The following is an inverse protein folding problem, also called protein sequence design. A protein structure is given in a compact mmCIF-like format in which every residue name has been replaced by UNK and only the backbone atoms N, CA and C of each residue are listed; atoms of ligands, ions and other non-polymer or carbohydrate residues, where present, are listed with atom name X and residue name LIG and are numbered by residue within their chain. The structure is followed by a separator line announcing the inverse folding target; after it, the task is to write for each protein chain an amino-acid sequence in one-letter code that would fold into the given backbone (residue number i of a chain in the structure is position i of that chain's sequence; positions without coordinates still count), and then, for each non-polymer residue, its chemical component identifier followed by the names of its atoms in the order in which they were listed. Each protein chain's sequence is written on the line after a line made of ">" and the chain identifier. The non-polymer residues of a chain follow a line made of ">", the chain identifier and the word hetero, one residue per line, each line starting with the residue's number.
data_IF_428414990578
#
_entry.id   IF_428414990578
#
_cell.length_a   1.000
_cell.length_b   1.000
_cell.length_c   1.000
_cell.angle_alpha   90.00
_cell.angle_beta   90.00
_cell.angle_gamma   90.00
#
_symmetry.space_group_name_H-M   'P 1'
#
loop_
_entity.id
_entity.type
_entity.pdbx_description
1 polymer ?
#
# COMPACT_ATOMS: atom_id res chain seq x y z
N UNK A 1 20.87 2.69 10.38
CA UNK A 1 19.89 1.50 9.99
C UNK A 1 19.02 0.20 10.90
N UNK A 2 17.79 0.75 11.06
CA UNK A 2 17.00 -0.39 12.14
C UNK A 2 16.67 -1.37 10.48
N UNK A 3 17.46 -2.48 10.28
CA UNK A 3 17.38 -3.87 9.98
C UNK A 3 16.03 -4.23 10.07
N UNK A 4 15.35 -3.79 9.13
CA UNK A 4 13.55 -4.34 8.83
C UNK A 4 14.40 -6.26 8.97
N UNK A 5 13.60 -6.66 10.22
CA UNK A 5 13.15 -7.79 10.14
C UNK A 5 12.26 -8.53 9.01
N UNK A 6 13.03 -9.87 7.94
CA UNK A 6 11.80 -10.06 7.07
C UNK A 6 10.38 -10.59 7.54
N UNK A 7 10.72 -10.34 8.95
CA UNK A 7 8.88 -11.45 9.63
C UNK A 7 8.26 -10.16 9.50
N UNK A 8 8.87 -8.55 9.22
CA UNK A 8 8.20 -7.15 9.35
C UNK A 8 7.49 -6.85 8.46
N UNK A 9 8.33 -7.16 7.11
CA UNK A 9 8.23 -6.65 5.51
C UNK A 9 6.66 -7.82 5.38
N UNK A 10 6.54 -9.12 6.06
CA UNK A 10 5.14 -9.76 5.56
C UNK A 10 4.11 -9.41 6.09
N UNK A 11 4.51 -8.55 6.76
CA UNK A 11 3.23 -8.06 8.17
C UNK A 11 2.40 -6.60 7.44
N UNK A 12 3.30 -6.63 6.52
CA UNK A 12 3.06 -5.29 5.31
C UNK A 12 2.02 -5.85 4.07
N UNK A 13 1.85 -6.84 3.83
CA UNK A 13 0.95 -7.63 2.71
C UNK A 13 -0.47 -7.11 2.83
N UNK A 14 -1.37 -7.28 3.98
CA UNK A 14 -2.70 -6.87 4.43
C UNK A 14 -2.42 -5.33 4.30
N UNK A 15 -2.04 -4.61 4.25
CA UNK A 15 -1.84 -3.04 4.32
C UNK A 15 -2.04 -2.74 2.91
N UNK A 16 -1.10 -3.55 2.26
CA UNK A 16 -0.57 -3.43 0.68
C UNK A 16 -2.35 -3.86 -0.02
N UNK A 17 -2.30 -4.34 0.12
CA UNK A 17 -4.16 -5.42 -0.43
C UNK A 17 -5.22 -4.26 -0.01
N UNK A 18 -5.39 -4.46 1.20
CA UNK A 18 -6.58 -3.80 1.84
C UNK A 18 -7.45 -2.18 1.51
N UNK A 19 -6.42 -1.32 1.17
CA UNK A 19 -7.35 -0.24 0.42
C UNK A 19 -7.94 -0.04 -0.60
N UNK A 20 -6.64 -0.33 -1.54
CA UNK A 20 -7.13 -1.32 -3.07
C UNK A 20 -7.80 -1.48 -3.42
N UNK A 21 -8.19 -3.01 -2.37
CA UNK A 21 -8.95 -4.28 -2.43
C UNK A 21 -10.41 -3.34 -2.24
N UNK A 22 -10.63 -2.90 -1.01
CA UNK A 22 -11.68 -2.83 -0.49
C UNK A 22 -12.40 -1.29 -1.49
N UNK A 23 -11.61 -0.13 -1.84
CA UNK A 23 -11.76 0.91 -2.71
C UNK A 23 -12.45 0.16 -4.38
N UNK A 24 -11.94 -1.06 -4.87
CA UNK A 24 -12.75 -2.35 -5.75
C UNK A 24 -13.92 -3.11 -5.80
N UNK A 25 -14.23 -2.95 -4.37
CA UNK A 25 -15.48 -3.31 -4.27
C UNK A 25 -15.46 -4.43 -3.29
N UNK A 26 -14.17 -5.26 -3.15
CA UNK A 26 -13.85 -6.41 -2.61
C UNK A 26 -14.40 -6.12 -1.16
N UNK A 27 -14.57 -7.67 -0.37
CA UNK A 27 -14.98 -7.11 0.95
C UNK A 27 -14.20 -8.41 2.17
N UNK A 28 -13.83 -9.02 1.39
CA UNK A 28 -12.74 -10.14 1.87
C UNK A 28 -11.25 -10.31 1.55
N UNK A 29 -10.15 -10.34 2.00
CA UNK A 29 -8.81 -10.78 1.40
C UNK A 29 -9.05 -11.84 1.00
N UNK A 30 -9.98 -12.85 0.91
CA UNK A 30 -9.86 -14.13 -0.04
C UNK A 30 -10.75 -13.51 -1.57
N UNK A 31 -11.53 -13.34 -1.17
CA UNK A 31 -12.21 -12.28 -3.25
C UNK A 31 -10.90 -11.37 -3.52
N UNK A 32 -10.43 -10.80 -2.97
CA UNK A 32 -9.35 -9.97 -3.33
C UNK A 32 -8.20 -10.64 -3.81
N UNK A 33 -7.79 -11.50 -3.27
CA UNK A 33 -6.65 -12.26 -3.52
C UNK A 33 -7.11 -13.29 -4.72
N UNK A 34 -8.20 -14.08 -5.11
CA UNK A 34 -8.37 -14.36 -6.07
C UNK A 34 -8.48 -13.66 -7.50
N UNK A 35 -8.35 -12.42 -7.23
CA UNK A 35 -8.34 -11.74 -8.55
C UNK A 35 -6.72 -11.31 -8.70
N UNK A 36 -6.70 -11.87 -10.26
CA UNK A 36 -5.51 -11.68 -10.57
C UNK A 36 -4.51 -10.38 -10.43
N UNK A 37 -4.99 -9.33 -10.30
CA UNK A 37 -4.36 -8.09 -10.52
C UNK A 37 -3.89 -7.70 -8.77
N UNK A 38 -4.86 -7.71 -8.41
CA UNK A 38 -4.68 -7.68 -6.43
C UNK A 38 -3.11 -8.97 -6.23
N UNK A 39 -3.25 -10.04 -6.77
CA UNK A 39 -2.32 -10.85 -6.51
C UNK A 39 -1.14 -10.93 -6.92
N UNK A 40 -1.00 -10.40 -8.53
CA UNK A 40 0.37 -9.89 -9.29
C UNK A 40 0.38 -8.77 -8.51
N UNK A 41 0.25 -7.73 -7.88
CA UNK A 41 0.31 -6.08 -7.72
C UNK A 41 1.17 -6.70 -6.13
N UNK A 42 0.37 -7.58 -5.26
CA UNK A 42 1.31 -8.37 -4.07
C UNK A 42 2.45 -8.61 -4.23
N UNK A 43 2.33 -9.72 -5.21
CA UNK A 43 3.37 -10.59 -5.69
C UNK A 43 4.56 -10.08 -6.51
N UNK A 44 4.05 -8.82 -7.22
CA UNK A 44 5.48 -7.81 -7.88
C UNK A 44 6.24 -7.19 -6.55
N UNK A 45 4.93 -6.37 -5.78
CA UNK A 45 5.57 -5.60 -3.88
C UNK A 45 7.02 -6.36 -3.45
N UNK A 46 6.44 -8.04 -3.58
CA UNK A 46 6.97 -8.32 -2.53
C UNK A 46 8.99 -8.91 -3.21
N UNK A 47 8.58 -9.59 -5.17
CA UNK A 47 9.50 -9.78 -5.61
C UNK A 47 10.20 -8.57 -5.73
N UNK A 48 10.10 -7.49 -5.87
CA UNK A 48 10.69 -6.15 -6.52
C UNK A 48 11.19 -5.13 -5.52
N UNK A 49 10.38 -4.88 -4.27
CA UNK A 49 10.62 -4.07 -3.33
C UNK A 49 11.12 -4.85 -1.79
N UNK A 50 10.74 -6.24 -1.53
CA UNK A 50 11.19 -6.66 -0.60
C UNK A 50 12.64 -8.06 -0.93
N UNK A 51 12.49 -8.69 -1.56
CA UNK A 51 13.20 -9.37 -1.61
C UNK A 51 14.62 -8.90 -1.95
N UNK A 52 15.04 -7.84 -2.65
CA UNK A 52 16.46 -7.45 -2.86
C UNK A 52 16.89 -6.66 -1.33
N UNK A 53 16.32 -6.27 -0.56
CA UNK A 53 16.55 -6.02 0.78
C UNK A 53 16.82 -7.15 1.82
N UNK A 54 15.90 -8.31 1.44
CA UNK A 54 16.12 -9.29 2.24
C UNK A 54 17.01 -9.94 2.11
N UNK A 55 17.70 -10.09 0.50
CA UNK A 55 18.68 -10.90 -0.04
C UNK A 55 20.42 -10.83 0.12
N UNK A 56 20.23 -9.22 0.89
CA UNK A 56 21.32 -8.75 0.91
C UNK A 56 21.60 -9.12 2.24
N UNK A 57 21.02 -9.82 3.03
CA UNK A 57 21.45 -10.17 4.87
C UNK A 57 21.83 -11.65 4.57
N UNK A 58 23.04 -11.84 4.20
CA UNK A 58 23.78 -13.33 4.49
C UNK A 58 23.33 -13.84 5.52
N UNK A 59 21.92 -14.78 5.39
CA UNK A 59 21.81 -15.47 6.15
C UNK A 59 20.81 -16.85 5.53
N UNK A 60 21.01 -17.77 5.79
CA UNK A 60 20.82 -19.34 5.27
C UNK A 60 19.60 -19.26 4.79
N UNK A 61 18.67 -18.74 5.60
CA UNK A 61 17.33 -18.72 5.12
C UNK A 61 16.85 -18.29 3.60
N UNK A 62 17.21 -18.10 3.07
CA UNK A 62 16.64 -17.45 1.65
C UNK A 62 15.75 -18.23 0.88
N UNK A 63 16.00 -19.40 0.73
CA UNK A 63 15.12 -20.33 0.14
C UNK A 63 13.83 -20.60 0.87
N UNK A 64 13.74 -20.69 2.22
CA UNK A 64 12.69 -20.48 2.76
C UNK A 64 11.77 -19.47 3.19
N UNK A 65 11.85 -18.22 2.95
CA UNK A 65 11.27 -16.51 2.86
C UNK A 65 10.65 -16.85 1.34
N UNK A 66 11.06 -17.53 0.44
CA UNK A 66 10.19 -17.31 -0.69
C UNK A 66 9.48 -18.32 -0.88
N UNK A 67 9.61 -19.23 0.07
CA UNK A 67 8.52 -20.54 -0.37
C UNK A 67 7.36 -20.66 0.93
N UNK A 68 7.86 -19.77 2.09
CA UNK A 68 7.23 -19.58 3.23
C UNK A 68 6.01 -18.52 2.41
N UNK A 69 6.70 -17.25 2.02
CA UNK A 69 5.20 -16.35 1.24
C UNK A 69 4.62 -16.99 0.53
N UNK A 70 4.79 -17.81 -0.56
CA UNK A 70 3.98 -18.48 -1.78
C UNK A 70 3.21 -19.56 -0.75
N UNK A 71 3.43 -20.18 0.23
CA UNK A 71 2.81 -21.21 1.13
C UNK A 71 1.61 -20.36 2.00
N UNK A 72 2.02 -19.27 2.09
CA UNK A 72 1.14 -18.63 2.94
C UNK A 72 -0.24 -17.50 2.30
N UNK A 73 0.23 -17.59 1.08
CA UNK A 73 -1.03 -16.60 0.02
C UNK A 73 -1.94 -18.20 -0.32
N UNK A 74 -0.99 -19.02 -0.59
CA UNK A 74 -1.65 -20.46 -1.06
C UNK A 74 -2.55 -21.69 0.30
N UNK A 75 -2.09 -20.56 1.48
CA UNK A 75 -3.29 -21.50 2.68
C UNK A 75 -3.80 -20.30 3.03
N UNK A 76 -5.32 -20.93 3.22
CA UNK A 76 -6.44 -20.38 3.90
C UNK A 76 -6.32 -19.73 4.90
N UNK A 77 -6.03 -18.20 5.12
CA UNK A 77 -6.48 -17.53 5.83
C UNK A 77 -7.67 -16.55 5.16
N UNK A 78 -8.84 -16.96 5.02
CA UNK A 78 -9.57 -16.86 3.88
C UNK A 78 -10.82 -16.03 5.24
N UNK A 79 -11.56 -15.00 4.39
CA UNK A 79 -12.65 -14.16 5.01
C UNK A 79 -12.51 -13.27 5.96
N UNK A 80 -11.01 -12.73 6.53
CA UNK A 80 -10.99 -11.62 7.27
C UNK A 80 -11.74 -10.48 6.72
N UNK A 81 -12.72 -9.66 7.16
CA UNK A 81 -13.10 -8.55 6.39
C UNK A 81 -11.97 -7.83 5.93
N UNK A 82 -12.17 -6.72 4.65
CA UNK A 82 -11.08 -5.79 4.68
C UNK A 82 -11.33 -4.51 5.40
N UNK A 83 -12.66 -4.32 5.48
CA UNK A 83 -12.45 -3.38 6.38
C UNK A 83 -11.81 -3.69 7.92
N UNK A 84 -11.49 -4.88 8.54
CA UNK A 84 -11.02 -4.71 9.85
C UNK A 84 -9.67 -4.66 9.34
N UNK A 85 -9.04 -4.74 8.20
CA UNK A 85 -7.76 -4.72 7.47
C UNK A 85 -7.56 -3.26 7.35
N UNK A 86 -8.56 -2.65 6.84
CA UNK A 86 -8.48 -1.25 6.83
C UNK A 86 -8.31 -0.04 8.10
N UNK A 87 -9.09 -0.54 9.42
CA UNK A 87 -9.35 -0.40 10.41
C UNK A 87 -8.36 0.32 11.34
N UNK A 88 -8.19 1.24 11.71
CA UNK A 88 -6.62 2.30 12.16
C UNK A 88 -5.66 2.31 11.69
N UNK A 89 -5.70 2.58 10.49
CA UNK A 89 -4.15 2.77 8.87
C UNK A 89 -3.37 3.49 9.52
N UNK A 90 -3.41 4.71 10.30
CA UNK A 90 -2.61 5.59 10.59
C UNK A 90 -1.51 5.21 11.76
N UNK A 91 -2.20 4.09 12.54
CA UNK A 91 -1.09 3.29 13.33
C UNK A 91 -0.60 2.28 12.70
N UNK A 92 -1.16 2.29 11.71
CA UNK A 92 -0.31 0.93 10.86
C UNK A 92 0.72 0.85 9.97
N UNK A 93 0.30 1.88 8.57
CA UNK A 93 0.94 2.52 8.08
C UNK A 93 2.83 2.75 8.57
N UNK A 94 2.59 3.57 9.06
CA UNK A 94 4.18 4.41 9.49
C UNK A 94 5.06 3.11 9.70
N UNK A 95 4.51 2.10 10.70
CA UNK A 95 5.59 0.97 11.14
C UNK A 95 5.75 -0.16 9.99
N UNK A 96 4.96 -0.11 8.92
CA UNK A 96 4.85 -1.28 8.31
C UNK A 96 5.22 -0.99 6.57
N UNK A 97 4.79 0.05 6.38
CA UNK A 97 5.45 0.74 4.84
C UNK A 97 6.58 1.56 4.58
N UNK A 98 6.62 2.72 5.68
CA UNK A 98 7.22 3.87 5.69
C UNK A 98 8.66 3.45 5.75
N UNK A 99 9.42 2.40 6.09
CA UNK A 99 10.84 1.33 6.50
C UNK A 99 10.78 1.11 4.82
N UNK A 100 10.35 0.23 4.16
CA UNK A 100 10.66 -0.01 3.14
C UNK A 100 10.64 0.68 1.73
N UNK A 101 9.43 1.94 1.80
CA UNK A 101 9.53 3.07 0.94
C UNK A 101 10.84 4.12 0.98
N UNK A 102 11.44 4.20 2.53
CA UNK A 102 12.47 4.57 2.69
C UNK A 102 13.40 4.50 1.65
N UNK A 103 13.73 2.63 2.17
CA UNK A 103 15.04 2.72 1.50
C UNK A 103 14.72 2.47 0.17
N UNK A 104 13.57 2.15 -0.61
CA UNK A 104 13.63 2.38 -2.10
C UNK A 104 13.59 4.10 -2.85
N UNK A 105 12.87 4.55 -1.78
CA UNK A 105 13.34 6.02 -2.19
C UNK A 105 15.38 6.24 -2.35
N UNK A 106 15.83 6.20 -1.09
CA UNK A 106 17.25 6.47 -0.64
C UNK A 106 17.82 5.29 -1.61
N UNK A 107 17.70 4.93 -2.68
CA UNK A 107 18.49 3.54 -3.78
C UNK A 107 17.82 4.16 -5.34
N UNK A 108 17.11 5.10 -4.83
CA UNK A 108 16.54 5.49 -5.85
C UNK A 108 16.01 4.47 -6.98
N UNK A 109 15.30 3.40 -6.26
CA UNK A 109 14.46 2.50 -6.83
C UNK A 109 12.93 2.47 -7.43
N UNK A 110 12.12 1.57 -7.90
CA UNK A 110 10.66 1.94 -8.11
C UNK A 110 9.81 2.04 -7.24
N UNK A 111 8.86 3.04 -7.03
CA UNK A 111 8.03 3.15 -5.79
C UNK A 111 7.14 3.10 -6.36
N UNK A 112 6.25 2.73 -7.83
CA UNK A 112 5.35 2.45 -8.05
C UNK A 112 4.22 1.91 -7.38
N UNK A 113 4.68 0.99 -6.35
CA UNK A 113 3.28 0.46 -5.44
C UNK A 113 3.25 0.68 -4.29
N UNK A 114 4.54 1.45 -3.51
CA UNK A 114 3.98 2.12 -2.45
C UNK A 114 3.42 3.42 -2.96
N UNK A 115 3.66 4.47 -3.54
CA UNK A 115 2.65 5.42 -4.30
C UNK A 115 1.38 4.84 -4.69
N UNK A 116 1.20 3.95 -5.08
CA UNK A 116 -0.03 3.38 -5.46
C UNK A 116 -0.99 3.40 -3.88
N UNK A 117 -0.34 2.23 -2.99
CA UNK A 117 -0.87 2.42 -1.69
C UNK A 117 -1.15 3.40 -1.23
N UNK A 118 -0.33 4.01 -0.70
CA UNK A 118 -0.46 5.78 -0.11
C UNK A 118 -1.29 6.39 -1.17
N UNK A 119 -1.51 6.14 -2.31
CA UNK A 119 -3.04 7.33 -3.03
C UNK A 119 -4.03 6.36 -2.70
N UNK A 120 -4.05 5.58 -2.68
CA UNK A 120 -5.25 4.40 -2.32
C UNK A 120 -5.71 4.76 -1.06
N UNK A 121 -4.87 4.72 0.45
CA UNK A 121 -5.14 4.96 1.45
C UNK A 121 -5.80 6.60 1.47
N UNK A 122 -5.18 7.50 0.83
CA UNK A 122 -5.74 8.83 1.15
C UNK A 122 -6.62 8.77 0.28
N UNK A 123 -7.18 8.40 -0.78
CA UNK A 123 -8.51 8.06 -1.61
C UNK A 123 -9.56 7.45 -0.73
N UNK A 124 -9.59 6.58 0.01
CA UNK A 124 -9.96 5.82 1.11
C UNK A 124 -10.31 6.80 2.06
N UNK A 125 -9.67 7.11 2.67
CA UNK A 125 -9.89 8.31 3.96
C UNK A 125 -10.73 9.43 3.43
N UNK A 126 -10.57 9.96 1.90
CA UNK A 126 -11.39 11.04 1.81
C UNK A 126 -12.55 10.86 0.84
N UNK A 127 -12.96 9.92 0.20
CA UNK A 127 -13.71 9.46 -0.96
C UNK A 127 -15.25 9.32 -0.45
N UNK A 128 -15.16 8.76 0.86
CA UNK A 128 -16.34 8.21 1.25
C UNK A 128 -17.19 6.99 0.75
N UNK A 129 -16.80 6.67 -0.49
CA UNK A 129 -17.66 5.82 -1.45
C UNK A 129 -16.43 5.06 -2.21
N UNK A 130 -16.92 3.91 -2.88
CA UNK A 130 -15.81 3.33 -3.17
C UNK A 130 -15.98 2.84 -5.02
N UNK A 131 -15.26 2.60 -5.74
CA UNK A 131 -15.18 2.61 -7.23
C UNK A 131 -17.00 1.71 -7.92
N UNK A 132 -17.65 1.10 -6.94
CA UNK A 132 -19.12 0.43 -7.04
C UNK A 132 -19.69 1.38 -6.48
N UNK A 133 -19.55 2.96 -6.38
CA UNK A 133 -20.37 3.54 -5.50
C UNK A 133 -21.01 3.09 -4.56
N UNK A 134 -20.61 2.06 -3.82
CA UNK A 134 -21.31 2.03 -2.02
C UNK A 134 -20.54 2.73 -1.51
N UNK A 135 -21.20 3.52 -0.33
CA UNK A 135 -20.96 4.09 0.65
C UNK A 135 -20.14 3.45 1.62
N UNK A 136 -19.06 4.35 2.48
CA UNK A 136 -18.79 3.62 3.68
C UNK A 136 -18.00 4.60 4.21
N UNK A 137 -17.46 4.23 5.55
CA UNK A 137 -17.23 5.60 6.79
C UNK A 137 -15.68 4.85 7.28
N UNK A 138 -14.44 5.79 6.55
CA UNK A 138 -12.97 5.18 7.37
C UNK A 138 -13.14 5.36 8.72
N UNK A 139 -12.77 4.65 9.20
CA UNK A 139 -12.53 4.45 11.20
C UNK A 139 -11.09 4.66 11.31
N UNK A 140 -10.55 5.67 11.85
CA UNK A 140 -9.11 5.74 11.98
C UNK A 140 -9.01 6.55 13.12
N UNK A 141 -8.71 5.96 14.62
CA UNK A 141 -8.41 6.31 15.52
C UNK A 141 -7.29 7.06 16.57
N UNK A 142 -6.46 6.90 15.31
CA UNK A 142 -5.18 7.70 15.47
C UNK A 142 -4.91 8.93 14.81
N UNK A 143 -6.10 9.54 13.81
CA UNK A 143 -6.19 10.36 13.14
C UNK A 143 -6.88 11.40 14.08
N UNK A 144 -6.26 12.59 14.27
CA UNK A 144 -6.94 13.75 15.11
C UNK A 144 -7.60 14.94 14.54
N UNK A 145 -8.27 15.62 14.70
CA UNK A 145 -8.68 16.52 13.82
C UNK A 145 -8.23 17.48 13.07
N UNK A 146 -6.45 17.71 13.15
CA UNK A 146 -5.61 18.23 12.48
C UNK A 146 -5.18 17.31 11.34
N UNK A 147 -5.08 16.72 11.52
CA UNK A 147 -4.88 15.05 10.60
C UNK A 147 -6.58 15.43 9.38
N UNK A 148 -7.52 15.05 10.18
CA UNK A 148 -8.46 14.97 9.06
C UNK A 148 -8.72 16.31 8.67
N UNK A 149 -8.38 17.29 9.11
CA UNK A 149 -8.33 19.15 7.81
C UNK A 149 -7.25 18.65 7.02
N UNK A 150 -5.89 17.61 6.91
CA UNK A 150 -5.35 17.78 5.63
C UNK A 150 -5.96 16.41 4.94
N UNK A 151 -6.50 15.34 5.53
CA UNK A 151 -7.32 14.38 4.89
C UNK A 151 -8.27 14.88 3.83
N UNK A 152 -9.12 16.23 4.56
CA UNK A 152 -9.65 16.84 3.81
C UNK A 152 -9.46 18.19 2.88
N UNK A 153 -8.00 18.06 2.72
CA UNK A 153 -7.68 19.10 2.16
C UNK A 153 -7.68 18.85 0.82
N UNK A 154 -7.93 20.69 -0.41
CA UNK A 154 -7.59 20.54 -1.66
C UNK A 154 -6.19 19.90 -2.09
N UNK A 155 -5.24 20.26 -1.75
CA UNK A 155 -4.31 19.68 -1.41
C UNK A 155 -3.84 18.08 -0.91
N UNK A 156 -3.82 17.70 -1.70
CA UNK A 156 -4.09 16.20 -1.78
C UNK A 156 -2.60 15.36 -1.20
N UNK A 157 -1.44 16.56 -1.33
CA UNK A 157 0.01 16.43 -0.67
C UNK A 157 -0.08 16.73 1.04
N UNK A 158 -0.55 17.49 1.67
CA UNK A 158 -1.08 17.30 2.54
C UNK A 158 -1.46 16.55 3.65
N UNK A 159 -1.79 15.07 2.97
CA UNK A 159 -2.20 13.92 3.63
C UNK A 159 -0.76 13.25 4.05
N UNK A 160 0.14 13.08 3.22
CA UNK A 160 1.49 13.19 3.55
C UNK A 160 2.31 13.61 4.72
N UNK A 161 1.83 14.31 5.43
CA UNK A 161 2.07 15.08 6.17
C UNK A 161 1.01 15.52 8.10
N UNK A 162 -0.11 14.16 7.87
CA UNK A 162 -0.78 13.93 8.98
C UNK A 162 0.59 13.79 10.05
N UNK A 163 0.02 13.57 11.65
CA UNK A 163 1.19 12.88 12.48
C UNK A 163 1.85 12.00 12.31
N UNK A 164 1.37 11.08 11.91
CA UNK A 164 1.60 9.37 12.13
C UNK A 164 2.62 9.30 10.77
N UNK A 165 2.84 10.26 9.84
CA UNK A 165 3.61 10.16 8.56
C UNK A 165 4.60 10.82 7.89
N UNK A 166 4.56 11.92 9.34
CA UNK A 166 5.66 13.37 9.03
C UNK A 166 6.82 13.29 9.09
N UNK A 167 6.90 12.32 9.91
CA UNK A 167 8.45 11.87 10.33
C UNK A 167 9.31 11.31 9.34
N UNK A 168 8.50 10.47 7.73
CA UNK A 168 9.06 10.58 7.01
C UNK A 168 9.37 11.37 5.87
N UNK A 169 8.71 12.46 6.10
CA UNK A 169 9.07 13.81 5.18
C UNK A 169 8.66 13.58 3.76
N UNK A 170 7.43 12.76 3.01
CA UNK A 170 7.86 12.14 2.16
C UNK A 170 7.56 13.18 0.83
N UNK A 171 6.78 14.27 1.46
CA UNK A 171 6.75 15.64 0.51
C UNK A 171 8.42 16.02 -0.26
N UNK A 172 9.56 15.66 0.57
CA UNK A 172 10.74 16.67 0.15
C UNK A 172 11.04 15.36 -1.02
N UNK A 173 10.70 14.90 -1.59
CA UNK A 173 10.84 13.28 -2.78
C UNK A 173 9.60 14.35 -4.06
N UNK A 174 10.59 14.78 -4.36
CA UNK A 174 9.65 15.50 -5.96
C UNK A 174 8.80 14.38 -6.89
N UNK A 175 9.99 13.22 -6.98
CA UNK A 175 9.40 12.38 -8.13
C UNK A 175 7.99 11.36 -7.43
N UNK A 176 8.43 10.81 -5.72
CA UNK A 176 7.12 10.53 -5.01
C UNK A 176 5.83 11.50 -4.91
N UNK A 177 6.34 12.96 -4.58
CA UNK A 177 4.91 13.66 -4.61
C UNK A 177 4.48 13.80 -6.28
N UNK A 178 5.14 13.68 -6.92
CA UNK A 178 4.39 13.72 -8.63
C UNK A 178 4.27 12.76 -8.99
N UNK A 179 4.01 11.59 -8.80
CA UNK A 179 3.53 10.29 -8.65
C UNK A 179 2.55 10.03 -8.27
N UNK A 180 2.42 10.48 -6.77
CA UNK A 180 1.09 10.47 -5.65
C UNK A 180 0.21 11.19 -6.48
N UNK A 181 0.44 12.41 -6.57
CA UNK A 181 -0.60 13.14 -6.97
C UNK A 181 -1.30 13.01 -8.34
N UNK A 182 -0.38 12.27 -9.40
CA UNK A 182 -0.71 11.63 -10.24
C UNK A 182 -1.79 10.79 -10.28
N UNK A 183 -1.25 9.47 -9.43
CA UNK A 183 -2.23 8.32 -8.59
C UNK A 183 -3.89 8.76 -8.11
N UNK A 184 -3.60 10.22 -6.89
CA UNK A 184 -4.77 10.30 -6.38
C UNK A 184 -5.66 10.63 -7.85
N UNK A 185 -5.31 11.46 -8.64
CA UNK A 185 -5.74 12.16 -9.66
C UNK A 185 -6.71 10.89 -10.25
N UNK A 186 -5.81 10.28 -10.70
CA UNK A 186 -6.39 8.61 -11.53
C UNK A 186 -7.03 8.06 -10.70
N UNK A 187 -7.42 7.58 -9.39
CA UNK A 187 -7.94 6.94 -8.60
C UNK A 187 -9.15 7.95 -8.19
N UNK A 188 -9.32 8.65 -8.42
CA UNK A 188 -10.50 10.10 -8.35
C UNK A 188 -11.35 9.64 -9.27
N UNK A 189 -10.64 9.41 -10.77
CA UNK A 189 -11.33 9.36 -12.06
C UNK A 189 -11.71 8.39 -12.53
N UNK A 190 -10.69 7.45 -12.67
CA UNK A 190 -10.75 5.72 -12.81
C UNK A 190 -11.19 4.70 -12.16
N UNK A 191 -11.25 5.32 -10.62
CA UNK A 191 -10.85 3.92 -9.52
C UNK A 191 -9.18 3.29 -9.79
N UNK A 192 -9.55 2.58 -8.62
CA UNK A 192 -8.06 2.06 -8.51
C UNK A 192 -8.11 0.87 -9.41
N UNK A 193 -8.59 0.19 -9.93
CA UNK A 193 -8.81 -1.10 -10.74
C UNK A 193 -8.21 -0.78 -11.92
N UNK A 194 -8.57 0.49 -12.52
CA UNK A 194 -7.94 1.25 -13.73
C UNK A 194 -6.07 1.34 -13.63
N UNK A 195 -5.92 1.88 -12.67
CA UNK A 195 -4.34 1.83 -12.10
C UNK A 195 -3.36 0.79 -11.78
N UNK A 196 -4.15 -0.24 -11.51
CA UNK A 196 -3.66 -1.76 -11.02
C UNK A 196 -3.22 -1.81 -12.49
N UNK A 197 -4.10 -1.83 -13.83
CA UNK A 197 -4.00 -2.52 -14.82
C UNK A 197 -2.98 -1.96 -15.98
N UNK A 198 -2.69 -0.33 -15.41
CA UNK A 198 -1.93 0.34 -16.33
C UNK A 198 -0.40 -0.39 -15.48
N UNK A 199 -0.49 0.24 -14.33
CA UNK A 199 0.87 -0.86 -13.49
C UNK A 199 1.29 -2.31 -14.54
N UNK A 200 0.32 -3.28 -14.30
CA UNK A 200 0.61 -4.50 -14.93
C UNK A 200 1.28 -4.26 -16.15
N UNK A 201 0.14 -3.91 -17.15
CA UNK A 201 0.89 -3.67 -18.65
C UNK A 201 2.03 -2.86 -18.87
N UNK A 202 2.45 -1.79 -17.92
CA UNK A 202 3.65 -1.15 -18.14
C UNK A 202 4.85 -2.23 -17.84
N UNK A 203 4.60 -3.27 -16.74
CA UNK A 203 5.83 -4.31 -16.69
C UNK A 203 5.76 -5.37 -17.59
N UNK A 204 4.61 -5.18 -18.66
CA UNK A 204 5.28 -6.03 -20.02
C UNK A 204 5.57 -5.27 -20.52
N UNK A 205 5.63 -4.61 -21.33
CA UNK A 205 6.46 -3.57 -21.95
C UNK A 205 7.97 -3.11 -21.59
N UNK A 206 8.31 -3.52 -20.39
CA UNK A 206 9.61 -3.61 -19.98
C UNK A 206 10.58 -4.69 -20.69
#
# INVERSE_FOLDING_TARGET
>A
MQTNNSQEVFNALPMMLAYPAFLAGYRTVDEALNDHLFSNYLTTFIEQDVMPFVESEESPSQHDARSQWRGRFSTPTLSDPLINVCFDGASKLPSLILPTLCDLLDQNRDIQRMAFLLAAYGHYLSANTDDTGASYEPNDTHLHQHDWAKVNSEDVVALLEISTMATARLHTYSHFVAMYKSYRTQIAKYGVVFLLKQMAYNRLAM
#
